data_IF_760240875458
#
_entry.id   IF_760240875458
#
_cell.length_a   1.000
_cell.length_b   1.000
_cell.length_c   1.000
_cell.angle_alpha   90.00
_cell.angle_beta   90.00
_cell.angle_gamma   90.00
#
_symmetry.space_group_name_H-M   'P 1'
#
loop_
_entity.id
_entity.type
_entity.pdbx_description
1 polymer ?
#
# COMPACT_ATOMS: atom_id res chain seq x y z
N UNK A 1 -16.46 -5.80 17.65
CA UNK A 1 -16.97 -7.12 18.29
C UNK A 1 -15.16 -8.03 18.20
N UNK A 2 -15.04 -9.46 18.81
CA UNK A 2 -13.80 -9.50 18.97
C UNK A 2 -13.18 -9.81 20.39
N UNK A 3 -12.40 -10.07 20.96
CA UNK A 3 -11.22 -10.34 22.15
C UNK A 3 -10.94 -11.52 22.31
N UNK A 4 -10.34 -11.82 23.63
CA UNK A 4 -8.42 -12.30 23.85
C UNK A 4 -9.64 -13.89 23.76
N UNK A 5 -10.46 -13.88 24.40
CA UNK A 5 -11.98 -14.84 24.85
C UNK A 5 -12.29 -15.63 23.74
N UNK A 6 -12.09 -15.05 22.81
CA UNK A 6 -12.34 -15.70 21.22
C UNK A 6 -11.41 -15.94 20.23
N UNK A 7 -10.03 -15.51 20.99
CA UNK A 7 -8.94 -15.80 20.13
C UNK A 7 -8.95 -14.82 19.06
N UNK A 8 -9.90 -13.63 19.04
CA UNK A 8 -10.10 -12.74 17.97
C UNK A 8 -9.65 -11.45 17.96
N UNK A 9 -9.05 -11.01 17.12
CA UNK A 9 -8.38 -9.54 17.69
C UNK A 9 -9.71 -8.33 17.84
N UNK A 10 -9.54 -7.63 18.55
CA UNK A 10 -10.61 -6.64 18.34
C UNK A 10 -11.32 -5.63 16.91
N UNK A 11 -12.27 -5.98 16.27
CA UNK A 11 -12.50 -5.55 15.01
C UNK A 11 -13.70 -4.64 15.32
N UNK A 12 -13.19 -3.90 14.29
CA UNK A 12 -14.55 -2.90 13.85
C UNK A 12 -15.77 -3.85 12.74
N UNK A 13 -16.79 -3.67 13.50
CA UNK A 13 -17.85 -4.69 12.96
C UNK A 13 -18.94 -3.53 12.29
N UNK A 14 -19.19 -2.23 12.86
CA UNK A 14 -19.87 -1.44 12.07
C UNK A 14 -19.23 -0.07 12.41
N UNK A 15 -19.39 1.18 12.06
CA UNK A 15 -19.40 2.38 11.93
C UNK A 15 -20.84 2.93 11.77
N UNK A 16 -21.07 3.46 12.19
CA UNK A 16 -22.12 4.47 12.74
C UNK A 16 -22.26 5.84 11.71
N UNK A 17 -23.58 5.95 10.95
CA UNK A 17 -22.86 7.01 9.58
C UNK A 17 -23.25 8.41 10.62
N UNK A 18 -22.23 9.71 10.41
CA UNK A 18 -22.67 10.83 11.71
C UNK A 18 -22.09 11.09 12.76
N UNK A 19 -21.34 10.08 13.29
CA UNK A 19 -20.15 10.05 13.90
C UNK A 19 -19.03 9.64 14.24
N UNK A 20 -17.84 10.60 15.24
CA UNK A 20 -16.74 10.90 14.83
C UNK A 20 -15.66 9.55 13.91
N UNK A 21 -15.95 8.31 14.39
CA UNK A 21 -15.44 7.58 13.25
C UNK A 21 -16.16 7.15 11.88
N UNK A 22 -16.93 7.36 11.75
CA UNK A 22 -17.74 7.75 10.52
C UNK A 22 -16.63 8.90 9.54
N UNK A 23 -17.09 10.21 10.42
CA UNK A 23 -16.37 11.52 10.29
C UNK A 23 -14.83 11.69 9.45
N UNK A 24 -14.03 10.65 10.57
CA UNK A 24 -13.01 10.60 10.09
C UNK A 24 -12.35 9.63 8.77
N UNK A 25 -13.21 8.91 8.26
CA UNK A 25 -13.22 7.94 7.05
C UNK A 25 -11.61 6.86 6.85
N UNK A 26 -10.93 7.16 7.94
CA UNK A 26 -9.69 6.48 8.60
C UNK A 26 -9.91 4.92 8.93
N UNK A 27 -10.85 4.80 8.97
CA UNK A 27 -11.33 3.58 10.00
C UNK A 27 -12.00 2.75 8.70
N UNK A 28 -12.15 1.65 8.49
CA UNK A 28 -13.24 0.26 7.52
C UNK A 28 -13.79 -0.44 9.12
N UNK A 29 -14.70 -0.94 8.31
CA UNK A 29 -15.15 -2.40 8.60
C UNK A 29 -14.16 -3.41 8.52
N UNK A 30 -14.06 -3.85 9.72
CA UNK A 30 -13.14 -5.04 9.23
C UNK A 30 -11.64 -4.86 10.04
N UNK A 31 -11.64 -3.63 9.97
CA UNK A 31 -10.00 -3.47 10.44
C UNK A 31 -9.87 -3.94 11.96
N UNK A 32 -9.07 -4.20 12.49
CA UNK A 32 -8.19 -4.30 13.69
C UNK A 32 -7.72 -3.77 14.44
N UNK A 33 -8.25 -3.28 15.66
CA UNK A 33 -7.78 -2.16 16.68
C UNK A 33 -6.67 -3.19 17.87
N UNK A 34 -5.39 -2.47 17.17
CA UNK A 34 -4.16 -2.62 18.71
C UNK A 34 -4.29 -1.99 19.36
N UNK A 35 -4.60 -0.50 19.54
CA UNK A 35 -4.10 0.23 20.96
C UNK A 35 -5.23 1.49 20.53
N UNK A 36 -5.88 1.84 21.74
CA UNK A 36 -6.34 3.32 21.91
C UNK A 36 -5.64 4.09 22.94
N UNK A 37 -5.68 5.43 22.74
CA UNK A 37 -4.46 6.04 23.31
C UNK A 37 -3.43 5.84 24.15
N UNK A 38 -2.56 4.74 23.59
CA UNK A 38 -1.47 4.38 23.65
C UNK A 38 -1.33 2.96 24.62
N UNK A 39 -2.93 2.61 25.13
CA UNK A 39 -2.67 0.96 25.60
C UNK A 39 -3.07 -0.19 24.53
N UNK A 40 -2.34 -0.83 25.06
CA UNK A 40 -2.13 -1.90 24.08
C UNK A 40 -3.68 -2.31 24.42
N UNK A 41 -4.45 -3.40 23.58
CA UNK A 41 -5.85 -3.71 23.45
C UNK A 41 -5.33 -5.39 22.41
N UNK A 42 -4.34 -5.84 21.49
CA UNK A 42 -3.65 -6.82 21.15
C UNK A 42 -4.03 -8.19 21.87
N UNK A 43 -3.93 -8.41 23.20
CA UNK A 43 -4.56 -9.25 24.56
C UNK A 43 -5.43 -8.48 25.27
N UNK A 44 -6.43 -7.53 25.52
CA UNK A 44 -7.87 -7.37 25.96
C UNK A 44 -8.69 -7.92 25.59
N UNK A 45 -9.67 -8.48 26.47
CA UNK A 45 -10.97 -9.03 26.75
C UNK A 45 -11.72 -7.97 25.71
N UNK A 46 -12.74 -8.43 25.25
CA UNK A 46 -14.26 -7.53 24.23
C UNK A 46 -14.46 -6.72 25.70
N UNK A 47 -14.86 -6.86 26.61
CA UNK A 47 -14.99 -6.05 27.55
C UNK A 47 -14.14 -4.76 28.28
N UNK A 48 -12.60 -4.86 28.39
CA UNK A 48 -11.60 -4.11 28.67
C UNK A 48 -11.40 -3.33 27.58
N UNK A 49 -11.44 -3.77 26.39
CA UNK A 49 -11.83 -2.95 24.99
C UNK A 49 -13.05 -1.86 24.85
N UNK A 50 -13.77 -2.64 25.37
CA UNK A 50 -14.88 -1.49 25.28
C UNK A 50 -14.70 -0.36 26.72
N UNK A 51 -14.31 -1.30 27.28
CA UNK A 51 -13.91 0.17 28.67
C UNK A 51 -13.05 1.02 28.17
N UNK A 52 -11.60 0.96 27.47
CA UNK A 52 -10.89 1.65 26.88
C UNK A 52 -11.42 2.65 26.10
N UNK A 53 -12.06 2.50 25.33
CA UNK A 53 -13.03 3.09 24.15
C UNK A 53 -14.00 3.87 25.03
N UNK A 54 -14.59 3.49 26.10
CA UNK A 54 -15.50 4.37 26.95
C UNK A 54 -14.81 5.37 27.59
N UNK A 55 -13.20 5.21 28.62
CA UNK A 55 -12.97 5.76 29.20
C UNK A 55 -12.31 7.33 28.60
N UNK A 56 -11.85 7.02 26.83
CA UNK A 56 -11.67 8.18 25.94
C UNK A 56 -12.38 9.46 26.49
N UNK A 57 -12.10 10.66 26.03
CA UNK A 57 -12.69 11.27 26.07
C UNK A 57 -12.88 12.08 24.80
N UNK A 58 -12.96 13.25 24.95
CA UNK A 58 -12.96 13.72 23.43
C UNK A 58 -12.25 13.78 22.22
N UNK A 59 -10.78 12.87 22.88
CA UNK A 59 -10.07 12.77 21.45
C UNK A 59 -10.04 11.17 21.86
N UNK A 60 -9.98 10.64 20.46
CA UNK A 60 -9.36 9.30 20.65
C UNK A 60 -8.12 8.93 19.60
N UNK A 61 -6.84 8.49 19.92
CA UNK A 61 -6.11 7.79 19.16
C UNK A 61 -5.87 6.32 18.83
N UNK A 62 -6.45 6.35 17.77
CA UNK A 62 -7.11 4.52 17.74
C UNK A 62 -5.48 4.34 16.75
N UNK A 63 -4.71 2.84 17.22
CA UNK A 63 -3.88 2.30 16.50
C UNK A 63 -4.41 0.85 15.55
N UNK A 64 -4.62 1.27 14.36
CA UNK A 64 -5.79 0.15 13.46
C UNK A 64 -4.54 -0.54 12.55
N UNK A 65 -4.77 -2.01 12.50
CA UNK A 65 -4.24 -2.77 11.26
C UNK A 65 -5.22 -3.04 10.01
N UNK A 66 -5.10 -2.43 9.16
CA UNK A 66 -5.83 -2.61 7.88
C UNK A 66 -6.16 -4.05 7.34
N UNK A 67 -6.85 -4.73 7.66
CA UNK A 67 -7.35 -6.12 7.11
C UNK A 67 -7.99 -5.97 5.63
N UNK A 68 -7.49 -6.23 4.56
CA UNK A 68 -8.55 -6.07 3.05
C UNK A 68 -9.15 -7.35 2.82
N UNK A 69 -8.91 -8.54 3.77
CA UNK A 69 -10.44 -9.63 3.55
C UNK A 69 -11.33 -9.98 5.21
N UNK A 70 -12.24 -9.62 5.02
CA UNK A 70 -13.38 -10.11 5.87
C UNK A 70 -13.18 -11.67 5.28
N UNK A 71 -12.63 -12.31 5.96
CA UNK A 71 -12.78 -13.88 5.64
C UNK A 71 -11.12 -14.84 5.46
N UNK A 72 -10.52 -15.66 5.89
CA UNK A 72 -11.20 -16.25 6.77
C UNK A 72 -10.67 -16.51 7.89
N UNK A 73 -11.16 -15.66 9.05
CA UNK A 73 -11.18 -16.09 10.24
C UNK A 73 -12.54 -17.15 11.18
N UNK A 74 -13.62 -17.51 10.15
CA UNK A 74 -14.29 -18.43 9.90
C UNK A 74 -13.00 -20.04 8.88
N UNK A 75 -12.26 -20.49 9.68
CA UNK A 75 -12.28 -21.87 9.38
C UNK A 75 -10.38 -21.70 9.12
N UNK A 76 -9.24 -22.26 10.20
CA UNK A 76 -8.52 -23.23 9.79
C UNK A 76 -6.83 -22.88 9.02
N UNK A 77 -6.23 -22.25 10.13
CA UNK A 77 -4.80 -22.66 9.79
C UNK A 77 -4.49 -23.35 8.76
N UNK A 78 -3.21 -23.17 8.04
CA UNK A 78 -1.86 -23.27 7.46
C UNK A 78 -1.00 -22.86 6.29
N UNK A 79 0.26 -22.83 6.65
CA UNK A 79 1.31 -22.57 5.68
C UNK A 79 1.46 -21.43 4.31
N UNK A 80 2.26 -21.08 4.23
CA UNK A 80 2.84 -20.52 2.60
C UNK A 80 3.92 -19.46 3.10
N UNK A 81 4.99 -19.48 3.54
CA UNK A 81 6.13 -19.03 2.98
C UNK A 81 6.81 -17.29 2.88
N UNK A 82 7.28 -16.84 3.84
CA UNK A 82 7.73 -15.79 3.39
C UNK A 82 9.24 -16.24 2.71
N UNK A 83 9.69 -16.17 1.35
CA UNK A 83 11.13 -16.54 0.79
C UNK A 83 11.53 -15.16 1.05
N UNK A 84 12.92 -15.27 2.20
CA UNK A 84 14.23 -14.47 2.05
C UNK A 84 14.95 -14.62 1.02
N UNK A 85 15.17 -13.57 0.46
CA UNK A 85 16.17 -13.67 -0.69
C UNK A 85 17.07 -12.69 -0.75
N UNK A 86 18.58 -13.15 0.03
CA UNK A 86 20.16 -13.09 -0.73
C UNK A 86 20.82 -13.74 -0.28
N UNK A 87 21.62 -14.39 -1.36
CA UNK A 87 23.06 -14.99 -1.58
C UNK A 87 23.85 -14.00 -1.74
N UNK A 88 24.89 -14.51 -0.45
CA UNK A 88 26.26 -14.26 -0.69
C UNK A 88 27.04 -14.67 0.13
N UNK A 89 28.10 -14.97 0.71
CA UNK A 89 28.86 -16.25 1.38
C UNK A 89 29.71 -15.54 3.07
N UNK A 90 29.87 -16.45 3.38
CA UNK A 90 30.61 -16.36 4.59
C UNK A 90 31.59 -14.89 4.62
N UNK A 91 32.19 -14.49 5.95
CA UNK A 91 33.07 -13.25 5.64
C UNK A 91 32.98 -12.90 7.46
N UNK A 92 33.91 -13.24 8.47
CA UNK A 92 33.64 -12.65 9.89
C UNK A 92 33.75 -11.06 9.79
N UNK A 93 33.02 -10.83 10.61
CA UNK A 93 33.64 -10.11 12.08
C UNK A 93 32.80 -9.18 12.76
N UNK A 94 32.41 -9.78 14.27
CA UNK A 94 31.48 -9.96 15.63
C UNK A 94 31.68 -8.14 15.92
N UNK A 95 31.08 -6.96 15.28
CA UNK A 95 30.96 -5.71 16.08
C UNK A 95 29.51 -5.90 16.86
N UNK A 96 29.50 -5.75 17.93
CA UNK A 96 28.75 -5.57 18.98
C UNK A 96 28.16 -4.61 18.94
N UNK A 97 26.82 -3.90 18.62
CA UNK A 97 26.36 -3.12 18.70
C UNK A 97 24.41 -3.83 19.88
N UNK A 98 24.36 -2.11 20.90
CA UNK A 98 22.89 -3.29 21.04
C UNK A 98 21.72 -3.45 20.22
N UNK A 99 21.10 -4.58 19.99
CA UNK A 99 19.91 -4.74 19.37
C UNK A 99 18.84 -4.62 20.04
N UNK A 100 18.23 -2.96 19.60
CA UNK A 100 17.20 -2.69 19.99
C UNK A 100 15.86 -3.73 19.38
N UNK A 101 15.05 -3.73 20.22
CA UNK A 101 13.66 -5.04 19.72
C UNK A 101 13.42 -4.25 18.50
N UNK A 102 13.26 -5.42 17.50
CA UNK A 102 12.58 -5.02 16.06
C UNK A 102 11.20 -4.37 16.53
N UNK A 103 11.53 -3.19 16.22
CA UNK A 103 10.33 -1.80 15.66
C UNK A 103 9.67 -2.55 15.06
N UNK A 104 8.69 -3.11 15.42
CA UNK A 104 7.66 -3.32 14.04
C UNK A 104 7.08 -1.96 13.33
N UNK A 105 7.89 -1.84 12.22
CA UNK A 105 8.42 -0.34 10.99
C UNK A 105 7.39 -1.58 9.75
N UNK A 106 6.70 -0.56 9.19
CA UNK A 106 6.02 -0.78 7.92
C UNK A 106 7.17 -0.45 7.26
N UNK A 107 8.03 -1.52 6.24
CA UNK A 107 8.34 -1.10 4.87
C UNK A 107 8.33 -0.84 4.08
N UNK A 108 8.05 0.17 3.05
CA UNK A 108 7.71 0.13 1.82
C UNK A 108 8.89 0.38 0.84
N UNK A 109 8.74 -1.12 -0.12
CA UNK A 109 10.15 -0.63 -1.11
C UNK A 109 9.85 1.05 -1.69
N UNK A 110 10.99 1.75 -2.20
CA UNK A 110 10.62 2.72 -2.81
C UNK A 110 10.92 2.67 -4.43
N UNK A 111 11.08 1.78 -5.03
CA UNK A 111 10.94 0.83 -6.03
C UNK A 111 9.85 1.10 -6.66
N UNK A 112 9.54 2.13 -7.81
CA UNK A 112 8.16 2.30 -8.10
C UNK A 112 7.35 2.45 -7.47
N UNK A 113 7.36 2.92 -5.93
CA UNK A 113 6.27 3.24 -5.24
C UNK A 113 5.57 4.26 -5.89
N UNK A 114 4.33 4.69 -5.44
CA UNK A 114 3.89 6.09 -5.84
C UNK A 114 2.98 6.99 -4.38
N UNK A 115 3.02 8.03 -4.93
CA UNK A 115 2.77 8.54 -3.70
C UNK A 115 1.47 9.59 -4.28
N UNK A 116 0.25 9.15 -3.57
CA UNK A 116 -0.82 9.75 -3.61
C UNK A 116 -1.39 11.14 -2.59
N UNK A 117 -1.99 12.28 -2.62
CA UNK A 117 -2.88 12.82 -2.15
C UNK A 117 -3.74 13.06 -1.63
N UNK A 118 -4.89 11.44 -2.65
CA UNK A 118 -6.07 11.72 -2.42
C UNK A 118 -6.26 10.82 -1.58
N UNK A 119 -6.23 11.52 -0.02
CA UNK A 119 -7.25 11.02 1.36
C UNK A 119 -8.41 11.62 1.11
N UNK A 120 -9.30 10.64 1.62
CA UNK A 120 -11.15 11.19 1.91
C UNK A 120 -10.60 10.99 3.94
N UNK A 121 -11.50 11.71 4.08
CA UNK A 121 -11.95 13.32 3.86
C UNK A 121 -11.00 14.02 3.22
N UNK A 122 -11.67 15.00 2.37
CA UNK A 122 -11.00 16.11 2.02
C UNK A 122 -9.91 16.85 2.75
N UNK A 123 -8.56 16.87 2.68
CA UNK A 123 -7.64 17.74 3.48
C UNK A 123 -7.17 19.02 2.75
N UNK A 124 -8.15 20.13 3.32
CA UNK A 124 -8.11 21.03 3.05
C UNK A 124 -6.61 21.88 3.32
N UNK A 125 -5.94 20.89 4.58
CA UNK A 125 -4.60 21.82 4.55
C UNK A 125 -3.68 20.90 3.95
N UNK A 126 -3.93 19.79 2.87
CA UNK A 126 -2.97 19.39 2.61
C UNK A 126 -1.73 18.17 2.70
N UNK A 127 -1.73 18.14 4.40
CA UNK A 127 -0.75 17.08 5.22
C UNK A 127 -0.65 15.85 5.23
N UNK A 128 -1.61 15.16 4.48
CA UNK A 128 -1.91 14.24 3.74
C UNK A 128 -1.11 13.17 2.74
N UNK A 129 -0.59 12.34 3.20
CA UNK A 129 0.55 11.90 2.21
C UNK A 129 0.09 10.27 2.21
N UNK A 130 -0.31 9.60 1.09
CA UNK A 130 -0.48 8.12 0.96
C UNK A 130 0.48 7.58 0.00
N UNK A 131 1.56 6.47 0.47
CA UNK A 131 2.69 5.96 -0.04
C UNK A 131 2.11 4.68 -0.20
N UNK A 132 2.27 4.17 -1.41
CA UNK A 132 1.74 3.02 -1.97
C UNK A 132 3.06 2.16 -2.72
N UNK A 133 3.40 0.60 -2.12
CA UNK A 133 4.62 -0.14 -2.84
C UNK A 133 3.96 -0.54 -4.31
N UNK A 134 5.04 -0.60 -5.28
CA UNK A 134 4.39 -1.12 -6.68
C UNK A 134 3.53 -2.13 -7.55
N UNK A 135 3.80 -2.90 -6.08
CA UNK A 135 2.76 -3.80 -6.10
C UNK A 135 1.42 -4.09 -5.48
N UNK A 136 0.46 -2.79 -5.18
CA UNK A 136 -0.41 -2.09 -4.61
C UNK A 136 -0.71 -2.91 -3.47
N UNK A 137 0.71 -4.04 -2.66
CA UNK A 137 0.11 -4.81 -1.33
C UNK A 137 0.04 -3.78 -0.35
N UNK A 138 0.93 -3.00 -0.22
CA UNK A 138 1.67 -2.19 0.98
C UNK A 138 1.04 -0.97 0.92
N UNK A 139 0.30 0.13 1.74
CA UNK A 139 0.20 1.28 1.74
C UNK A 139 0.38 2.10 3.47
N UNK A 140 0.64 3.34 2.76
CA UNK A 140 1.52 3.77 4.43
C UNK A 140 0.31 5.16 4.07
N UNK A 141 -0.50 5.42 5.25
CA UNK A 141 -0.92 6.63 5.59
C UNK A 141 -0.01 8.27 6.28
N UNK A 142 0.53 8.58 5.82
CA UNK A 142 1.43 9.82 6.62
C UNK A 142 0.61 10.87 6.81
N UNK A 143 1.23 11.43 8.15
CA UNK A 143 0.08 13.14 8.36
C UNK A 143 1.10 13.44 8.04
N UNK A 144 2.07 14.90 7.72
CA UNK A 144 2.96 15.92 8.14
C UNK A 144 2.35 16.89 8.82
N UNK A 145 3.37 17.35 9.87
CA UNK A 145 2.94 18.96 10.56
C UNK A 145 2.27 19.67 9.88
N UNK A 146 2.39 20.30 9.12
CA UNK A 146 1.85 21.47 7.43
C UNK A 146 2.24 20.87 6.47
N UNK A 147 1.40 21.45 5.72
CA UNK A 147 1.57 21.59 4.12
C UNK A 147 3.17 21.39 3.18
N UNK A 148 4.14 22.15 4.20
CA UNK A 148 5.46 22.59 3.48
C UNK A 148 6.09 20.97 3.76
N UNK A 149 5.74 20.72 4.84
CA UNK A 149 6.37 19.72 5.45
C UNK A 149 5.91 18.67 4.94
N UNK A 150 4.44 18.38 4.22
CA UNK A 150 4.30 17.21 3.39
C UNK A 150 4.58 17.41 2.13
N UNK A 151 4.59 18.65 1.30
CA UNK A 151 5.38 19.12 0.23
C UNK A 151 6.82 18.48 0.36
N UNK A 152 7.53 18.79 0.75
CA UNK A 152 9.24 18.18 1.23
C UNK A 152 9.37 16.96 1.41
N UNK A 153 8.32 15.64 1.60
CA UNK A 153 7.82 14.69 2.03
C UNK A 153 7.93 14.22 0.62
N UNK A 154 6.55 14.43 -0.22
CA UNK A 154 6.22 13.81 -1.56
C UNK A 154 7.43 13.97 -2.11
N UNK A 155 8.21 15.27 -2.58
CA UNK A 155 9.32 15.85 -3.18
C UNK A 155 10.59 15.06 -3.18
N UNK A 156 10.73 14.74 -1.79
CA UNK A 156 11.63 13.65 -1.58
C UNK A 156 11.28 11.98 -1.44
N UNK A 157 10.61 11.36 -1.40
CA UNK A 157 9.87 10.46 -2.39
C UNK A 157 10.11 10.40 -3.85
N UNK A 158 9.34 11.17 -4.10
CA UNK A 158 9.20 11.54 -5.93
C UNK A 158 10.58 11.35 -6.23
N UNK A 159 11.60 12.14 -5.55
CA UNK A 159 13.09 12.51 -6.03
C UNK A 159 14.08 10.85 -6.01
N UNK A 160 13.28 10.48 -4.69
CA UNK A 160 14.25 8.75 -4.54
C UNK A 160 13.52 8.08 -4.99
N UNK A 161 12.52 7.90 -5.66
CA UNK A 161 11.95 6.99 -6.73
C UNK A 161 12.15 7.00 -8.26
N UNK A 162 12.43 8.51 -9.14
CA UNK A 162 13.06 8.51 -10.09
C UNK A 162 14.30 8.84 -9.97
N UNK A 163 15.30 8.16 -8.94
CA UNK A 163 17.07 7.62 -8.87
C UNK A 163 16.89 6.74 -9.30
N UNK A 164 15.76 5.63 -8.94
CA UNK A 164 15.47 3.98 -9.38
C UNK A 164 14.91 3.65 -10.62
N UNK A 165 14.17 4.41 -11.03
CA UNK A 165 13.75 4.97 -12.32
C UNK A 165 14.13 4.39 -13.71
N UNK A 166 16.13 4.56 -13.70
CA UNK A 166 16.44 3.63 -15.07
C UNK A 166 16.78 2.49 -14.89
N UNK A 167 17.39 2.22 -13.17
CA UNK A 167 17.17 0.72 -13.08
C UNK A 167 16.33 -0.34 -13.58
N UNK A 168 15.02 0.19 -12.91
CA UNK A 168 13.92 -0.43 -12.82
C UNK A 168 13.76 -0.75 -14.76
N UNK A 169 13.48 0.29 -15.87
CA UNK A 169 13.58 0.51 -17.17
C UNK A 169 14.54 -0.23 -17.88
N UNK A 170 15.78 -0.51 -17.17
CA UNK A 170 16.87 -1.50 -17.44
C UNK A 170 16.53 -3.17 -17.55
N UNK A 171 16.51 -3.19 -16.05
CA UNK A 171 15.90 -4.37 -16.07
C UNK A 171 14.14 -4.82 -16.39
N UNK A 172 13.51 -4.63 -16.67
CA UNK A 172 12.42 -4.56 -17.34
C UNK A 172 12.72 -4.84 -19.41
N UNK A 173 13.67 -4.41 -19.76
CA UNK A 173 14.22 -4.51 -20.64
C UNK A 173 15.01 -5.70 -21.14
N UNK A 174 15.64 -6.20 -20.43
CA UNK A 174 16.38 -7.57 -20.01
C UNK A 174 15.42 -8.68 -19.74
N UNK A 175 13.90 -8.43 -19.35
CA UNK A 175 13.05 -9.22 -18.89
C UNK A 175 12.06 -9.52 -20.40
N UNK A 176 12.10 -8.65 -21.06
CA UNK A 176 11.08 -8.41 -21.85
C UNK A 176 11.92 -9.09 -23.18
N UNK A 177 13.28 -8.68 -23.27
CA UNK A 177 14.54 -9.29 -24.34
C UNK A 177 14.42 -10.82 -24.34
N UNK A 178 14.82 -11.81 -22.95
CA UNK A 178 14.59 -13.10 -22.70
C UNK A 178 13.43 -13.61 -23.41
N UNK A 179 12.18 -13.01 -23.49
CA UNK A 179 10.87 -13.49 -23.84
C UNK A 179 10.75 -14.21 -25.43
N UNK A 180 11.45 -14.38 -26.12
CA UNK A 180 11.67 -14.90 -27.77
C UNK A 180 10.36 -14.43 -28.64
N UNK A 181 10.19 -13.14 -28.16
CA UNK A 181 9.07 -12.62 -29.20
C UNK A 181 9.52 -11.79 -29.75
N UNK A 182 10.03 -11.93 -31.26
CA UNK A 182 10.58 -11.37 -32.05
C UNK A 182 9.82 -9.95 -32.42
N UNK A 183 10.76 -8.61 -32.07
CA UNK A 183 10.37 -7.58 -32.59
C UNK A 183 10.27 -6.26 -31.80
N UNK A 184 11.34 -6.19 -31.01
CA UNK A 184 11.69 -4.65 -30.29
C UNK A 184 10.47 -4.04 -29.47
N UNK A 185 10.79 -4.78 -28.24
CA UNK A 185 10.11 -4.00 -27.25
C UNK A 185 11.30 -3.16 -26.09
N UNK A 186 12.12 -2.45 -26.96
CA UNK A 186 12.61 -1.00 -26.26
C UNK A 186 12.01 -0.40 -25.70
N UNK A 187 12.03 -0.66 -24.00
CA UNK A 187 10.97 0.09 -23.09
C UNK A 187 11.57 1.72 -23.41
N UNK A 188 10.84 2.58 -23.74
CA UNK A 188 11.30 4.03 -24.11
C UNK A 188 10.59 4.42 -22.67
N UNK A 189 9.71 4.50 -21.90
CA UNK A 189 8.88 5.14 -20.96
C UNK A 189 8.26 4.29 -19.75
N UNK A 190 8.57 4.19 -18.45
CA UNK A 190 7.89 3.48 -17.66
C UNK A 190 7.24 4.69 -16.32
N UNK A 191 6.28 4.48 -16.42
CA UNK A 191 5.35 5.65 -15.02
C UNK A 191 3.96 5.23 -14.68
N UNK A 192 3.59 5.45 -13.62
CA UNK A 192 1.89 5.35 -12.93
C UNK A 192 1.44 6.37 -13.62
N UNK A 193 0.05 5.83 -14.32
CA UNK A 193 -1.02 6.41 -14.68
C UNK A 193 -1.71 6.77 -13.69
N UNK A 194 -3.22 7.71 -13.74
CA UNK A 194 -4.49 7.63 -12.59
C UNK A 194 -5.51 7.42 -14.12
N UNK A 195 -6.06 6.02 -13.98
CA UNK A 195 -7.63 6.24 -15.06
C UNK A 195 -8.31 6.42 -14.31
N UNK A 196 -9.54 7.17 -14.78
CA UNK A 196 -10.94 7.72 -14.65
C UNK A 196 -11.86 6.73 -14.66
N UNK A 197 -12.26 6.05 -13.60
CA UNK A 197 -13.06 4.75 -13.85
C UNK A 197 -15.10 5.32 -13.65
N UNK A 198 -15.66 4.73 -15.00
CA UNK A 198 -17.14 5.97 -14.88
C UNK A 198 -17.42 5.06 -13.60
N UNK A 199 -18.59 6.08 -12.85
CA UNK A 199 -19.11 5.99 -11.71
C UNK A 199 -20.34 5.04 -11.99
N UNK A 200 -20.29 4.17 -11.30
CA UNK A 200 -21.83 2.89 -11.23
C UNK A 200 -22.25 3.53 -10.13
N UNK A 201 -23.68 4.24 -10.14
CA UNK A 201 -24.23 4.20 -8.73
C UNK A 201 -24.66 3.98 -7.76
N UNK A 202 -24.11 2.84 -7.77
CA UNK A 202 -24.71 1.44 -6.98
C UNK A 202 -24.07 1.38 -5.62
N UNK A 203 -22.92 1.93 -5.64
CA UNK A 203 -21.54 1.30 -4.42
C UNK A 203 -20.97 2.57 -4.19
N UNK A 204 -20.74 3.48 -3.15
CA UNK A 204 -19.76 4.16 -2.27
C UNK A 204 -19.75 5.78 -3.06
N UNK A 205 -19.78 7.09 -2.43
CA UNK A 205 -19.36 8.14 -3.08
C UNK A 205 -18.13 8.47 -2.84
N UNK A 206 -16.71 7.94 -3.38
CA UNK A 206 -15.67 7.83 -3.06
C UNK A 206 -14.63 7.30 -4.22
N UNK A 207 -14.38 7.85 -5.02
CA UNK A 207 -13.00 8.21 -5.94
C UNK A 207 -13.47 6.96 -7.28
N UNK A 208 -14.06 7.49 -8.26
CA UNK A 208 -14.23 6.53 -9.32
C UNK A 208 -11.88 6.88 -10.36
N UNK A 209 -11.42 6.66 -9.69
CA UNK A 209 -9.82 6.35 -10.14
C UNK A 209 -8.90 5.24 -9.56
N UNK A 210 -8.23 4.46 -10.72
CA UNK A 210 -7.20 3.66 -10.39
C UNK A 210 -5.62 3.97 -11.01
N UNK A 211 -5.17 3.32 -9.84
CA UNK A 211 -3.81 3.62 -10.61
C UNK A 211 -3.33 2.41 -11.59
N UNK A 212 -2.75 2.43 -12.82
CA UNK A 212 -2.19 2.02 -13.52
C UNK A 212 -0.54 2.09 -13.82
N UNK A 213 0.36 0.87 -13.97
CA UNK A 213 1.65 1.39 -14.23
C UNK A 213 1.96 0.96 -15.91
N UNK A 214 1.96 2.19 -16.61
CA UNK A 214 2.02 2.58 -18.40
C UNK A 214 3.86 1.72 -18.66
N UNK A 215 4.08 1.38 -19.70
CA UNK A 215 5.22 0.73 -19.84
C UNK A 215 5.05 1.18 -21.25
N UNK A 216 5.57 2.26 -21.82
CA UNK A 216 5.74 2.74 -23.41
C UNK A 216 6.51 2.13 -24.09
N UNK A 217 6.61 1.01 -25.07
CA UNK A 217 7.64 0.75 -25.76
C UNK A 217 7.80 1.41 -27.34
N UNK A 218 8.26 1.23 -28.30
CA UNK A 218 8.57 1.64 -29.86
C UNK A 218 6.99 1.34 -30.68
N UNK A 219 6.31 0.14 -30.01
CA UNK A 219 5.42 0.00 -30.95
C UNK A 219 4.10 0.26 -29.64
N UNK A 220 3.89 -0.19 -28.49
CA UNK A 220 2.65 -0.40 -27.85
C UNK A 220 3.02 0.16 -26.64
N UNK A 221 1.74 0.49 -25.94
CA UNK A 221 1.84 0.96 -24.80
C UNK A 221 0.87 0.21 -23.95
N UNK A 222 1.54 -0.34 -23.03
CA UNK A 222 0.92 -1.64 -22.25
C UNK A 222 0.41 -0.92 -20.92
N UNK A 223 -0.78 -1.29 -20.22
CA UNK A 223 -1.08 -1.06 -18.50
C UNK A 223 -1.44 -2.40 -17.98
N UNK A 224 -0.89 -2.01 -16.49
CA UNK A 224 -0.94 -3.19 -15.87
C UNK A 224 -1.24 -2.39 -14.28
N UNK A 225 -2.09 -3.54 -13.74
CA UNK A 225 -2.63 -2.59 -12.19
C UNK A 225 -1.99 -2.67 -11.16
N UNK A 226 -0.62 -3.10 -11.54
CA UNK A 226 0.83 -3.11 -10.89
C UNK A 226 2.54 -3.13 -11.37
N UNK A 227 3.17 -3.31 -11.14
CA UNK A 227 4.55 -3.51 -11.05
C UNK A 227 4.28 -4.89 -11.55
N UNK A 228 5.17 -5.28 -12.63
CA UNK A 228 5.13 -7.30 -13.05
C UNK A 228 6.46 -7.65 -11.88
N UNK A 229 6.44 -8.38 -11.27
CA UNK A 229 7.83 -8.92 -10.61
C UNK A 229 8.42 -10.23 -11.38
N UNK A 230 7.70 -10.65 -12.33
CA UNK A 230 7.74 -11.94 -13.58
C UNK A 230 7.58 -11.58 -14.94
N UNK A 231 8.42 -12.47 -15.24
CA UNK A 231 8.47 -12.96 -17.10
C UNK A 231 7.14 -13.07 -17.33
N UNK A 232 6.21 -14.06 -16.72
CA UNK A 232 5.13 -14.19 -17.18
C UNK A 232 3.64 -12.98 -16.90
N UNK A 233 4.07 -12.18 -15.74
CA UNK A 233 2.77 -11.51 -15.46
C UNK A 233 3.41 -10.32 -16.49
N UNK A 234 4.58 -9.74 -17.22
CA UNK A 234 5.20 -9.10 -17.99
C UNK A 234 4.61 -9.34 -19.23
N UNK A 235 4.14 -10.37 -19.69
CA UNK A 235 3.69 -11.24 -20.69
C UNK A 235 2.14 -11.20 -20.71
N UNK A 236 1.44 -10.56 -20.03
CA UNK A 236 0.51 -10.53 -19.49
C UNK A 236 -0.37 -9.00 -19.03
N UNK A 237 -0.18 -8.32 -19.78
CA UNK A 237 -0.48 -6.44 -19.91
C UNK A 237 -2.13 -6.43 -19.40
N UNK A 238 -2.99 -5.64 -18.80
CA UNK A 238 -3.86 -5.67 -18.36
C UNK A 238 -5.13 -5.00 -19.31
N UNK A 239 -3.99 -4.08 -19.97
CA UNK A 239 -4.65 -3.59 -21.88
C UNK A 239 -2.97 -3.21 -22.61
N UNK A 240 -3.16 -3.35 -24.10
CA UNK A 240 -1.90 -3.67 -24.87
C UNK A 240 -2.93 -2.68 -26.01
N UNK A 241 -1.90 -1.21 -26.09
CA UNK A 241 -2.56 -0.36 -27.13
C UNK A 241 -1.47 0.19 -28.25
N UNK A 242 -1.75 -0.75 -29.65
CA UNK A 242 -0.63 -0.34 -30.36
C UNK A 242 -0.25 1.49 -30.79
N UNK A 243 0.74 1.63 -30.90
CA UNK A 243 0.91 2.93 -31.20
C UNK A 243 1.21 3.28 -33.01
N UNK A 244 0.36 4.05 -33.09
CA UNK A 244 0.02 4.59 -34.68
C UNK A 244 1.19 5.24 -35.08
N UNK A 245 2.13 5.10 -35.40
CA UNK A 245 2.72 5.89 -36.21
C UNK A 245 2.22 7.04 -37.00
N UNK A 246 1.92 8.56 -36.43
CA UNK A 246 1.47 9.58 -37.51
C UNK A 246 3.19 9.99 -38.34
N UNK A 247 2.69 9.60 -39.58
CA UNK A 247 3.94 10.36 -40.21
C UNK A 247 3.89 12.03 -40.77
#
# INVERSE_FOLDING_TARGET
EGGRENKMPILISKIFKGLAADQTEALYVGDAILSVNGTDLSEATHDEAVQALKKTGKEVVLEVKYMKEISPYFKNSAAGATVSWDPSPAGQQKRSSPVLPPREGRTVPLKMCYVSRKCLPADPEHRYLEVCSADGRVALFLRAKDEATAQSWLGAIQGAVGALLPRVKEELRVQLAGAGAAGGRDVKHVGWLTEQVPRVPSILPGAGTRNLLGVLTEKELLLYGSLPQSRDALGKPLHSYPLIATR
#
